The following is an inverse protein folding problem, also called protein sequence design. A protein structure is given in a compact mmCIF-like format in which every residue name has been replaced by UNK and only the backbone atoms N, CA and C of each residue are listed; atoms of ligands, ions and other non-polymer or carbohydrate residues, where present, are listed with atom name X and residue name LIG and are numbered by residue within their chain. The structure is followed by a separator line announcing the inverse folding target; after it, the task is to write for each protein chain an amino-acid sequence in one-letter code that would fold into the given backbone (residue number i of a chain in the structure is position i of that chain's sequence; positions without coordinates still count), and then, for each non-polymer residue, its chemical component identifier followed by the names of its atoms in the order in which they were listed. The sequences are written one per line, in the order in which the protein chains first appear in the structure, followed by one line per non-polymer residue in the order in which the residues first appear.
data_IF_814840966626
#
_entry.id   IF_814840966626
#
_cell.length_a   1.000
_cell.length_b   1.000
_cell.length_c   1.000
_cell.angle_alpha   90.00
_cell.angle_beta   90.00
_cell.angle_gamma   90.00
#
_symmetry.space_group_name_H-M   'P 1'
#
loop_
_entity.id
_entity.type
_entity.pdbx_description
1 polymer ?
#
# COMPACT_ATOMS: atom_id res chain seq x y z
N UNK A 1 8.25 22.48 -57.10
CA UNK A 1 8.01 21.31 -56.51
C UNK A 1 8.80 20.83 -55.38
N UNK A 2 7.97 20.76 -54.30
CA UNK A 2 7.60 20.26 -52.97
C UNK A 2 8.85 19.19 -52.65
N UNK A 3 9.74 19.35 -51.74
CA UNK A 3 10.45 19.04 -50.54
C UNK A 3 9.90 19.35 -49.28
N UNK A 4 8.70 20.02 -49.20
CA UNK A 4 8.25 20.77 -47.79
C UNK A 4 7.22 19.54 -47.30
N UNK A 5 7.11 18.97 -48.41
CA UNK A 5 5.57 17.82 -48.16
C UNK A 5 6.11 16.51 -47.29
N UNK A 6 7.53 16.24 -46.83
CA UNK A 6 7.74 15.03 -46.73
C UNK A 6 8.39 15.24 -44.73
N UNK A 7 8.01 16.37 -44.64
CA UNK A 7 8.18 16.65 -43.13
C UNK A 7 6.84 17.02 -42.54
N UNK A 8 5.62 16.65 -42.79
CA UNK A 8 4.67 16.85 -42.24
C UNK A 8 3.82 15.54 -41.75
N UNK A 9 4.42 14.79 -42.56
CA UNK A 9 4.14 12.92 -42.34
C UNK A 9 5.08 12.01 -41.54
N UNK A 10 5.94 13.08 -40.82
CA UNK A 10 6.70 12.65 -39.76
C UNK A 10 6.05 13.12 -38.55
N UNK A 11 5.48 13.51 -38.07
CA UNK A 11 4.28 13.71 -36.54
C UNK A 11 3.79 12.69 -35.79
N UNK A 12 4.59 11.49 -35.80
CA UNK A 12 4.19 10.86 -34.85
C UNK A 12 2.87 10.50 -34.36
N UNK A 13 2.29 9.41 -34.53
CA UNK A 13 0.93 8.80 -34.39
C UNK A 13 1.19 8.33 -33.03
N UNK A 14 1.92 8.87 -32.40
CA UNK A 14 1.90 8.78 -30.56
C UNK A 14 0.21 8.91 -30.63
N UNK A 15 -0.52 7.80 -30.18
CA UNK A 15 -1.66 7.14 -29.52
C UNK A 15 -1.62 8.57 -28.48
N UNK A 16 -2.75 8.84 -28.21
CA UNK A 16 -3.21 9.73 -27.43
C UNK A 16 -3.27 9.06 -25.75
N UNK A 17 -2.57 9.18 -24.90
CA UNK A 17 -2.10 8.88 -23.70
C UNK A 17 -3.02 8.23 -22.83
N UNK A 18 -4.80 9.17 -23.29
CA UNK A 18 -5.83 8.36 -23.09
C UNK A 18 -6.35 7.17 -23.51
N UNK A 19 -6.38 7.41 -24.46
CA UNK A 19 -6.50 5.95 -25.40
C UNK A 19 -5.73 4.66 -25.25
N UNK A 20 -4.30 5.04 -24.88
CA UNK A 20 -3.37 3.81 -24.49
C UNK A 20 -3.70 3.51 -23.27
N UNK A 21 -4.36 4.41 -22.35
CA UNK A 21 -5.03 4.29 -20.51
C UNK A 21 -6.41 3.27 -21.09
N UNK A 22 -6.75 3.45 -21.95
CA UNK A 22 -8.36 3.00 -21.82
C UNK A 22 -8.30 1.41 -22.43
N UNK A 23 -6.97 1.47 -22.94
CA UNK A 23 -6.93 -0.15 -23.74
C UNK A 23 -6.38 -0.90 -22.44
N UNK A 24 -5.65 -0.40 -21.57
CA UNK A 24 -4.92 -0.84 -20.67
C UNK A 24 -6.01 -0.86 -19.47
N UNK A 25 -6.56 -0.33 -18.99
CA UNK A 25 -7.67 -0.90 -18.03
C UNK A 25 -8.38 -2.32 -18.78
N UNK A 26 -8.92 -1.69 -19.82
CA UNK A 26 -9.52 -3.11 -20.78
C UNK A 26 -9.29 -4.49 -20.53
N UNK A 27 -7.95 -4.36 -20.64
CA UNK A 27 -7.06 -5.92 -20.54
C UNK A 27 -6.54 -6.31 -18.77
N UNK A 28 -7.29 -4.82 -18.51
CA UNK A 28 -6.70 -5.67 -16.85
C UNK A 28 -7.36 -5.79 -16.13
N UNK A 29 -8.76 -4.98 -16.55
CA UNK A 29 -10.46 -5.94 -16.81
C UNK A 29 -10.59 -7.25 -16.70
N UNK A 30 -10.17 -7.48 -18.22
CA UNK A 30 -9.85 -8.89 -18.73
C UNK A 30 -9.40 -9.51 -17.42
N UNK A 31 -8.22 -9.23 -16.48
CA UNK A 31 -7.20 -10.17 -15.88
C UNK A 31 -6.30 -10.76 -16.94
N UNK A 32 -5.51 -9.95 -18.14
CA UNK A 32 -5.15 -10.23 -19.02
C UNK A 32 -3.39 -9.86 -18.49
N UNK A 33 -3.09 -8.94 -17.35
CA UNK A 33 -2.23 -8.57 -17.18
C UNK A 33 -1.90 -8.93 -15.83
N UNK A 34 -2.72 -9.19 -15.33
CA UNK A 34 -2.38 -9.92 -13.78
C UNK A 34 -2.51 -10.95 -13.51
N UNK A 35 -1.36 -11.45 -13.01
CA UNK A 35 -0.66 -12.74 -12.52
C UNK A 35 -2.12 -13.61 -11.60
N UNK A 36 -1.94 -14.70 -11.83
CA UNK A 36 -2.89 -15.97 -10.85
C UNK A 36 -2.12 -16.02 -9.84
N UNK A 37 -2.95 -16.47 -8.34
CA UNK A 37 -2.36 -16.49 -6.95
C UNK A 37 -1.88 -18.03 -7.04
N UNK A 38 -2.67 -18.59 -8.01
CA UNK A 38 -1.95 -20.07 -8.05
C UNK A 38 -1.29 -20.25 -9.02
N UNK A 39 -0.74 -19.48 -10.19
CA UNK A 39 0.80 -19.50 -10.70
C UNK A 39 1.91 -19.33 -9.31
N UNK A 40 1.86 -18.38 -8.35
CA UNK A 40 2.55 -17.82 -7.94
C UNK A 40 2.79 -19.24 -7.21
N UNK A 41 2.14 -19.63 -6.48
CA UNK A 41 2.44 -20.92 -5.44
C UNK A 41 2.97 -21.71 -5.93
N UNK A 42 2.78 -22.65 -6.93
CA UNK A 42 3.37 -23.44 -8.38
C UNK A 42 4.73 -22.80 -8.92
N UNK A 43 5.16 -21.43 -8.48
CA UNK A 43 6.40 -20.87 -9.53
C UNK A 43 7.57 -21.23 -8.74
N UNK A 44 8.66 -21.37 -9.19
CA UNK A 44 10.36 -21.11 -8.36
C UNK A 44 10.61 -19.82 -8.15
N UNK A 45 11.47 -19.77 -7.08
CA UNK A 45 11.81 -18.58 -6.76
C UNK A 45 12.12 -17.68 -7.69
N UNK A 46 12.63 -17.80 -8.42
CA UNK A 46 12.99 -16.61 -9.79
C UNK A 46 11.51 -16.14 -10.66
N UNK A 47 11.20 -17.35 -10.89
CA UNK A 47 9.64 -17.08 -11.30
C UNK A 47 8.89 -16.55 -10.34
N UNK A 48 8.44 -16.67 -9.11
CA UNK A 48 8.02 -16.27 -8.09
C UNK A 48 7.89 -14.33 -7.98
N UNK A 49 9.53 -14.02 -8.18
CA UNK A 49 10.16 -12.95 -7.83
C UNK A 49 9.31 -11.56 -9.12
N UNK A 50 9.55 -12.46 -10.36
CA UNK A 50 9.04 -11.96 -11.25
C UNK A 50 7.47 -11.65 -11.64
N UNK A 51 6.59 -12.86 -10.98
CA UNK A 51 5.19 -12.79 -11.33
C UNK A 51 4.51 -12.20 -9.65
N UNK A 52 5.35 -11.61 -8.34
CA UNK A 52 5.16 -10.80 -7.24
C UNK A 52 5.57 -9.29 -7.87
N UNK A 53 6.67 -9.33 -9.06
CA UNK A 53 6.40 -7.62 -9.20
C UNK A 53 6.02 -7.46 -10.41
N UNK A 54 4.57 -8.29 -10.69
CA UNK A 54 3.97 -7.69 -12.05
C UNK A 54 2.39 -7.98 -11.27
N UNK A 55 2.49 -9.09 -9.94
CA UNK A 55 0.76 -8.34 -9.38
C UNK A 55 0.92 -7.30 -8.29
N UNK A 56 2.45 -6.50 -8.13
CA UNK A 56 2.34 -5.07 -7.30
C UNK A 56 1.73 -4.56 -8.35
N UNK A 57 2.63 -4.48 -9.61
CA UNK A 57 2.04 -3.47 -10.79
C UNK A 57 1.07 -3.80 -11.44
N UNK A 58 -0.42 -4.88 -11.85
CA UNK A 58 -1.38 -4.74 -12.25
C UNK A 58 -1.76 -6.11 -10.96
N UNK A 59 -2.27 -5.78 -9.90
CA UNK A 59 -3.30 -6.28 -9.01
C UNK A 59 -4.37 -6.36 -9.64
N UNK A 60 -4.87 -8.11 -9.55
CA UNK A 60 -6.27 -8.18 -9.75
C UNK A 60 -6.95 -7.53 -9.83
N UNK A 61 -8.40 -7.31 -10.92
CA UNK A 61 -8.98 -6.43 -10.94
C UNK A 61 -10.24 -6.80 -9.60
N UNK A 62 -10.79 -5.85 -8.64
CA UNK A 62 -11.95 -6.26 -7.60
C UNK A 62 -13.34 -7.22 -8.76
N UNK A 63 -13.62 -7.97 -8.12
CA UNK A 63 -15.12 -8.17 -8.42
C UNK A 63 -15.98 -7.44 -7.97
N UNK A 64 -16.95 -6.69 -9.48
CA UNK A 64 -17.62 -6.54 -9.28
C UNK A 64 -17.15 -4.56 -9.79
N UNK A 65 -16.22 -4.38 -10.58
CA UNK A 65 -15.72 -3.22 -9.81
C UNK A 65 -15.96 -2.50 -11.41
N UNK A 66 -16.75 -1.32 -11.24
CA UNK A 66 -17.21 -0.14 -12.37
C UNK A 66 -16.20 0.82 -12.63
N UNK A 67 -16.13 0.59 -14.08
CA UNK A 67 -14.91 1.92 -14.47
C UNK A 67 -15.86 2.79 -15.25
N UNK A 68 -15.63 4.08 -15.16
CA UNK A 68 -16.08 5.29 -16.14
C UNK A 68 -14.54 5.81 -17.15
N UNK A 69 -14.71 4.97 -18.48
CA UNK A 69 -13.53 5.54 -19.62
C UNK A 69 -14.07 6.78 -20.04
N UNK A 70 -15.01 7.29 -20.37
CA UNK A 70 -15.54 8.27 -20.63
C UNK A 70 -14.79 9.64 -19.97
N UNK A 71 -14.25 9.99 -18.56
CA UNK A 71 -13.86 10.80 -18.33
C UNK A 71 -12.36 10.52 -17.37
N UNK A 72 -11.42 10.35 -18.51
CA UNK A 72 -9.98 10.05 -18.07
C UNK A 72 -9.61 11.56 -16.96
N UNK A 73 -9.00 11.76 -16.16
CA UNK A 73 -8.36 12.60 -16.05
C UNK A 73 -6.66 12.72 -15.88
N UNK A 74 -6.25 13.36 -16.78
CA UNK A 74 -4.73 13.07 -17.06
C UNK A 74 -3.70 14.58 -16.35
N UNK A 75 -2.57 13.33 -15.27
CA UNK A 75 -2.08 13.95 -14.52
C UNK A 75 -0.17 13.64 -15.12
N UNK A 76 0.37 14.31 -15.83
CA UNK A 76 1.76 13.83 -16.27
C UNK A 76 1.72 13.20 -16.96
N UNK A 77 2.48 12.21 -16.63
CA UNK A 77 2.53 10.12 -16.83
C UNK A 77 1.35 9.57 -16.50
N UNK A 78 -0.06 9.84 -15.57
CA UNK A 78 -0.87 9.25 -14.73
C UNK A 78 -2.09 9.90 -15.56
N UNK A 79 -2.61 8.49 -15.41
CA UNK A 79 -4.17 8.73 -16.24
C UNK A 79 -5.53 8.07 -15.11
N UNK A 80 -6.14 8.79 -14.57
CA UNK A 80 -6.83 8.26 -13.88
C UNK A 80 -8.53 7.90 -14.32
N UNK A 81 -9.28 7.01 -13.83
CA UNK A 81 -10.91 6.79 -14.36
C UNK A 81 -11.45 6.46 -13.17
N UNK A 82 -13.20 7.70 -13.35
CA UNK A 82 -14.06 6.96 -11.87
C UNK A 82 -14.06 5.72 -11.71
N UNK A 83 -14.38 5.28 -10.72
CA UNK A 83 -14.40 4.10 -10.58
C UNK A 83 -15.42 3.66 -9.76
N UNK A 84 -16.19 2.70 -9.11
CA UNK A 84 -17.12 2.23 -8.00
C UNK A 84 -16.92 0.90 -7.83
N UNK A 85 -16.91 0.18 -7.04
CA UNK A 85 -16.87 -1.26 -6.42
C UNK A 85 -18.13 -0.81 -5.28
N UNK A 86 -19.35 -1.52 -5.74
CA UNK A 86 -20.80 -1.15 -4.87
C UNK A 86 -21.03 0.09 -4.15
N UNK A 87 -20.86 0.44 -3.47
CA UNK A 87 -21.67 1.66 -2.62
C UNK A 87 -19.67 2.67 -2.37
N UNK A 88 -18.58 1.67 -3.02
CA UNK A 88 -17.06 2.50 -2.53
C UNK A 88 -17.05 3.44 -3.77
N UNK A 89 -17.00 4.14 -3.67
CA UNK A 89 -16.16 4.79 -5.11
C UNK A 89 -14.92 5.21 -5.01
N UNK A 90 -14.61 5.05 -6.22
CA UNK A 90 -12.59 5.31 -6.15
C UNK A 90 -12.55 6.15 -7.76
N UNK A 91 -11.24 5.48 -8.10
CA UNK A 91 -10.59 5.74 -9.22
C UNK A 91 -9.94 4.44 -9.52
N UNK A 92 -9.41 3.84 -10.93
CA UNK A 92 -8.58 3.37 -11.99
C UNK A 92 -7.37 4.12 -11.99
N UNK A 93 -6.11 4.02 -11.71
CA UNK A 93 -5.01 4.54 -11.77
C UNK A 93 -4.49 4.21 -13.05
N UNK A 94 -4.01 4.61 -13.98
CA UNK A 94 -3.30 4.12 -15.11
C UNK A 94 -2.04 4.76 -14.85
N UNK A 95 -0.59 4.48 -14.99
CA UNK A 95 0.68 4.91 -14.95
C UNK A 95 1.21 4.20 -16.16
N UNK A 96 1.40 5.50 -16.97
CA UNK A 96 2.30 5.09 -18.64
C UNK A 96 4.10 5.64 -18.51
N UNK A 97 4.07 5.07 -19.37
CA UNK A 97 5.81 5.22 -19.63
C UNK A 97 5.31 5.59 -21.15
N UNK A 98 5.47 6.35 -22.23
CA UNK A 98 5.11 6.67 -23.34
C UNK A 98 4.35 5.98 -23.59
N UNK A 99 4.05 4.98 -25.09
CA UNK A 99 3.03 4.15 -25.37
C UNK A 99 2.80 3.01 -24.00
N UNK A 100 3.72 2.42 -22.94
CA UNK A 100 3.31 1.78 -22.38
C UNK A 100 2.89 1.85 -21.43
N UNK A 101 1.62 0.78 -20.84
CA UNK A 101 1.36 0.70 -19.82
C UNK A 101 1.91 0.12 -18.35
N UNK A 102 2.46 0.79 -17.07
CA UNK A 102 3.38 0.52 -16.59
C UNK A 102 2.72 -0.11 -15.44
N UNK A 103 1.69 0.38 -14.94
CA UNK A 103 0.95 0.29 -13.27
C UNK A 103 -0.57 0.29 -13.96
N UNK A 104 -2.09 -0.57 -13.44
CA UNK A 104 -3.15 -0.44 -13.45
C UNK A 104 -3.63 -0.71 -11.74
N UNK A 105 -4.22 0.26 -11.49
CA UNK A 105 -4.34 -0.44 -9.97
C UNK A 105 -5.93 0.04 -9.49
N UNK A 106 -6.81 -0.10 -8.83
CA UNK A 106 -8.16 0.28 -8.59
C UNK A 106 -7.06 1.21 -7.19
N UNK A 107 -7.91 2.69 -6.63
CA UNK A 107 -7.19 3.57 -5.78
C UNK A 107 -9.10 4.00 -5.15
N UNK A 108 -9.57 3.29 -4.14
CA UNK A 108 -10.40 3.43 -3.58
C UNK A 108 -10.62 5.04 -2.58
N UNK A 109 -11.88 5.57 -2.78
CA UNK A 109 -12.34 7.12 -2.03
C UNK A 109 -11.86 6.88 -0.44
N UNK A 110 -10.49 7.57 -0.01
CA UNK A 110 -10.75 7.50 1.58
C UNK A 110 -10.35 6.56 2.10
N UNK A 111 -9.42 5.85 1.68
CA UNK A 111 -8.40 4.99 2.08
C UNK A 111 -6.62 5.16 2.12
N UNK A 112 -7.00 6.89 1.44
CA UNK A 112 -5.85 7.83 2.02
C UNK A 112 -6.20 7.91 3.65
N UNK A 113 -4.78 8.49 4.34
CA UNK A 113 -4.60 8.85 5.44
C UNK A 113 -5.46 10.02 5.50
N UNK A 114 -6.19 10.28 6.60
CA UNK A 114 -6.77 11.93 6.48
C UNK A 114 -5.78 13.36 6.75
N UNK A 115 -6.11 14.35 5.58
CA UNK A 115 -5.41 15.24 5.82
C UNK A 115 -4.56 15.76 6.70
N UNK A 116 -5.58 15.91 7.49
CA UNK A 116 -5.42 16.44 9.16
C UNK A 116 -4.10 16.07 9.48
N UNK A 117 -4.33 15.07 9.68
CA UNK A 117 -3.11 13.64 10.50
C UNK A 117 -1.37 14.18 9.55
N UNK A 118 -1.28 14.69 8.48
CA UNK A 118 -0.18 14.98 8.02
C UNK A 118 0.61 16.36 8.10
N UNK A 119 -0.72 17.04 9.34
CA UNK A 119 -0.24 18.75 9.33
C UNK A 119 0.88 17.98 10.85
N UNK A 120 1.98 19.08 10.55
CA UNK A 120 2.76 19.25 11.84
C UNK A 120 2.08 19.23 13.48
N UNK A 121 1.11 19.77 13.46
CA UNK A 121 0.01 20.32 14.96
C UNK A 121 -0.14 18.98 14.74
N UNK A 122 -0.40 17.47 13.73
CA UNK A 122 -0.93 16.40 14.62
C UNK A 122 -0.27 15.44 14.89
N UNK A 123 1.09 15.96 14.61
CA UNK A 123 2.33 15.35 14.76
C UNK A 123 2.74 16.18 16.35
N UNK A 124 2.53 17.05 16.98
CA UNK A 124 2.46 17.55 18.31
C UNK A 124 1.65 17.23 18.87
N UNK A 125 0.09 17.13 18.25
CA UNK A 125 -1.07 16.64 19.39
C UNK A 125 -0.45 15.16 19.43
N UNK A 126 0.22 14.04 18.65
CA UNK A 126 0.50 12.96 18.61
C UNK A 126 1.50 12.64 20.03
N UNK A 127 2.45 13.43 19.79
CA UNK A 127 3.58 13.37 21.00
C UNK A 127 3.14 13.73 22.42
N UNK A 128 2.27 14.83 22.29
CA UNK A 128 1.51 15.01 23.74
C UNK A 128 0.83 13.88 24.20
N UNK A 129 -0.58 13.05 23.14
CA UNK A 129 -0.57 12.03 23.14
C UNK A 129 0.14 11.38 24.24
N UNK A 130 1.51 11.13 23.32
CA UNK A 130 2.40 9.87 23.99
C UNK A 130 2.92 10.13 25.49
N UNK A 131 3.27 11.51 25.54
CA UNK A 131 3.65 12.08 27.13
C UNK A 131 2.47 12.16 27.96
N UNK A 132 1.05 12.22 27.51
CA UNK A 132 0.33 12.07 28.52
C UNK A 132 0.12 10.16 28.80
N UNK A 133 0.07 9.93 27.80
CA UNK A 133 -0.10 8.29 28.37
C UNK A 133 0.97 7.84 29.00
N UNK A 134 2.39 8.00 28.79
CA UNK A 134 3.52 7.60 29.53
C UNK A 134 3.23 8.37 31.23
N UNK A 135 3.15 9.86 30.96
CA UNK A 135 2.69 10.10 32.78
C UNK A 135 1.90 9.43 33.02
N UNK A 136 0.31 9.37 32.76
CA UNK A 136 -0.79 8.20 33.51
C UNK A 136 0.35 6.76 33.46
N UNK A 137 1.07 6.30 33.09
CA UNK A 137 1.91 5.02 33.96
C UNK A 137 2.69 5.37 34.88
N UNK A 138 3.58 6.42 35.01
CA UNK A 138 4.26 6.66 36.31
C UNK A 138 3.80 7.25 37.44
N UNK A 139 2.29 8.07 36.85
CA UNK A 139 1.48 8.36 38.26
C UNK A 139 0.98 7.44 38.68
N UNK A 140 0.61 7.22 40.39
CA UNK A 140 -0.44 5.94 40.94
C UNK A 140 -2.23 5.92 39.94
N UNK A 141 -2.05 5.82 39.21
CA UNK A 141 -3.58 5.90 38.35
C UNK A 141 -3.86 4.53 37.97
N UNK A 142 -5.48 3.96 37.62
CA UNK A 142 -5.62 2.64 37.40
C UNK A 142 -4.70 2.39 36.08
N UNK A 143 -4.18 2.74 34.94
CA UNK A 143 -3.52 2.24 33.99
C UNK A 143 -2.14 1.72 34.50
N UNK A 144 -1.51 2.38 35.63
CA UNK A 144 -0.49 1.82 36.54
C UNK A 144 -0.44 0.57 36.55
N UNK A 145 -1.15 0.79 38.17
CA UNK A 145 -1.85 -0.75 38.05
C UNK A 145 -2.03 -2.11 36.89
N UNK A 146 -2.57 -1.35 35.91
CA UNK A 146 -2.78 -2.70 34.92
C UNK A 146 -1.52 -2.86 34.11
N UNK A 147 -0.79 -2.23 33.95
CA UNK A 147 0.74 -2.44 33.47
C UNK A 147 1.23 -2.93 34.32
N UNK A 148 1.32 -2.50 35.47
CA UNK A 148 1.97 -3.80 36.56
C UNK A 148 1.95 -5.17 36.77
N UNK A 149 0.31 -5.21 36.41
CA UNK A 149 -0.28 -6.69 36.48
C UNK A 149 0.08 -7.29 35.67
N UNK A 150 -0.19 -6.67 34.25
CA UNK A 150 0.29 -7.08 32.65
C UNK A 150 1.88 -7.63 33.28
N UNK A 151 2.53 -7.11 33.90
CA UNK A 151 4.37 -7.14 34.18
C UNK A 151 4.32 -8.18 34.88
N UNK A 152 3.61 -8.41 36.14
CA UNK A 152 3.22 -9.65 36.60
C UNK A 152 2.94 -11.03 35.74
N UNK A 153 2.01 -10.71 34.58
CA UNK A 153 1.63 -11.79 33.74
C UNK A 153 2.85 -12.32 32.84
N UNK A 154 3.56 -11.08 32.11
CA UNK A 154 4.95 -11.49 31.58
C UNK A 154 6.07 -12.25 32.96
N UNK A 155 6.01 -11.57 34.10
CA UNK A 155 7.24 -12.86 34.70
C UNK A 155 6.78 -13.77 35.38
N UNK A 156 5.25 -14.24 35.40
CA UNK A 156 4.48 -15.24 35.10
C UNK A 156 5.23 -17.01 34.36
N UNK A 157 4.89 -15.52 32.79
CA UNK A 157 4.46 -16.26 31.86
C UNK A 157 5.95 -16.04 30.92
N UNK A 158 6.92 -15.71 31.93
CA UNK A 158 8.32 -15.54 30.81
C UNK A 158 8.76 -16.41 29.96
N UNK A 159 8.67 -17.97 30.14
CA UNK A 159 9.04 -18.31 29.30
C UNK A 159 8.25 -18.48 27.85
N UNK A 160 7.11 -18.63 28.30
CA UNK A 160 5.93 -18.34 27.32
C UNK A 160 6.26 -17.17 26.03
N UNK A 161 6.38 -16.15 26.53
CA UNK A 161 6.76 -14.51 26.01
C UNK A 161 7.98 -14.79 25.44
N UNK A 162 9.18 -15.08 26.59
CA UNK A 162 10.70 -15.47 25.26
C UNK A 162 10.42 -15.84 24.30
N UNK A 163 9.87 -17.26 24.36
CA UNK A 163 9.61 -18.06 23.40
C UNK A 163 8.94 -18.08 22.18
N UNK A 164 7.51 -16.92 22.23
CA UNK A 164 6.54 -16.44 21.35
C UNK A 164 7.81 -15.18 20.47
N UNK A 165 8.54 -13.93 21.44
CA UNK A 165 9.41 -13.02 20.73
C UNK A 165 10.48 -14.13 20.43
N UNK A 166 11.05 -15.22 20.52
CA UNK A 166 12.77 -15.44 19.82
C UNK A 166 12.09 -16.12 18.42
N UNK A 167 10.59 -16.85 18.46
CA UNK A 167 10.05 -17.11 17.11
C UNK A 167 9.69 -15.88 16.11
N UNK A 168 8.89 -15.23 17.29
CA UNK A 168 8.45 -13.53 15.95
C UNK A 168 9.47 -13.44 15.41
N UNK A 169 10.79 -12.82 16.23
CA UNK A 169 12.29 -12.20 15.96
C UNK A 169 13.00 -13.08 14.61
N UNK A 170 12.85 -14.97 15.46
CA UNK A 170 13.77 -15.50 14.28
C UNK A 170 13.07 -15.66 13.17
N UNK A 171 11.75 -15.73 13.01
CA UNK A 171 11.24 -15.77 11.72
C UNK A 171 11.13 -14.22 11.05
N UNK A 172 11.32 -13.03 11.59
CA UNK A 172 11.92 -12.25 10.74
C UNK A 172 13.06 -11.94 10.26
N UNK A 173 13.91 -12.89 11.53
CA UNK A 173 16.08 -12.78 10.61
C UNK A 173 16.08 -13.92 9.55
N UNK A 174 15.33 -14.94 9.73
CA UNK A 174 15.18 -15.81 8.95
C UNK A 174 14.54 -15.54 7.40
N UNK A 175 13.49 -14.25 7.29
CA UNK A 175 12.92 -13.74 5.84
C UNK A 175 14.09 -12.92 5.89
N UNK A 176 15.08 -12.03 6.32
CA UNK A 176 15.53 -10.92 6.25
C UNK A 176 17.44 -12.07 5.43
N UNK A 177 17.26 -13.08 6.03
CA UNK A 177 18.58 -14.06 5.61
C UNK A 177 18.13 -14.71 4.50
N UNK A 178 16.46 -15.04 4.09
CA UNK A 178 16.12 -15.42 2.95
C UNK A 178 15.81 -14.37 1.97
N UNK A 179 15.73 -13.42 2.03
CA UNK A 179 15.57 -11.73 1.13
C UNK A 179 17.07 -11.72 0.85
N UNK A 180 18.10 -11.82 1.39
CA UNK A 180 19.69 -11.63 1.42
C UNK A 180 20.14 -12.35 0.29
N UNK A 181 20.33 -13.80 0.58
CA UNK A 181 20.72 -14.86 -0.20
C UNK A 181 19.51 -14.73 -2.03
N UNK A 182 18.50 -14.48 -1.37
CA UNK A 182 17.12 -14.51 -2.87
C UNK A 182 16.70 -12.40 -2.90
N UNK A 183 17.56 -12.04 -3.68
CA UNK A 183 17.92 -10.42 -3.57
C UNK A 183 16.76 -9.76 -4.29
N UNK A 184 16.00 -10.78 -5.28
CA UNK A 184 15.19 -10.68 -6.38
C UNK A 184 13.97 -10.66 -6.11
N UNK A 185 14.09 -11.83 -5.45
CA UNK A 185 12.24 -11.98 -4.61
C UNK A 185 12.27 -11.14 -3.52
N UNK A 186 13.38 -10.64 -2.75
CA UNK A 186 13.07 -9.71 -1.95
C UNK A 186 12.95 -8.46 -2.44
N UNK A 187 13.38 -7.93 -3.39
CA UNK A 187 13.26 -6.59 -4.15
C UNK A 187 11.68 -6.83 -4.30
N UNK A 188 11.16 -7.61 -5.06
CA UNK A 188 9.72 -8.29 -5.50
C UNK A 188 8.76 -7.79 -4.79
N UNK A 189 9.14 -8.66 -3.46
CA UNK A 189 8.35 -8.02 -2.04
C UNK A 189 8.34 -6.57 -1.53
N UNK A 190 9.78 -5.63 -1.71
CA UNK A 190 9.79 -4.47 -1.20
C UNK A 190 8.80 -3.79 -2.35
N UNK A 191 8.55 -3.67 -3.81
CA UNK A 191 7.75 -3.44 -4.96
C UNK A 191 6.24 -3.45 -4.08
N UNK A 192 6.22 -4.67 -4.00
CA UNK A 192 4.45 -4.94 -3.61
C UNK A 192 4.34 -4.42 -2.30
N UNK A 193 4.81 -4.47 -1.04
CA UNK A 193 4.42 -3.68 -0.22
C UNK A 193 4.73 -2.39 -0.38
N UNK A 194 5.56 -1.78 -1.11
CA UNK A 194 5.40 -0.15 -1.60
C UNK A 194 4.75 -0.08 -2.38
N UNK A 195 3.67 -0.30 -3.29
CA UNK A 195 2.60 -0.19 -3.60
C UNK A 195 1.87 -0.33 -3.34
N UNK A 196 1.48 -1.31 -1.70
CA UNK A 196 0.61 -1.18 -1.16
C UNK A 196 0.79 -0.22 -0.27
N UNK A 197 1.33 0.20 0.24
CA UNK A 197 1.96 1.44 1.02
C UNK A 197 1.44 2.54 0.71
N UNK A 198 2.12 2.81 -0.58
CA UNK A 198 1.30 3.80 -1.96
C UNK A 198 -0.20 4.50 -1.62
N UNK A 199 -1.07 2.69 -1.63
CA UNK A 199 -2.14 2.86 -1.95
C UNK A 199 -3.03 2.82 -0.26
N UNK A 200 -2.30 3.10 0.89
CA UNK A 200 -2.63 3.56 2.28
C UNK A 200 -1.90 4.75 2.19
N UNK A 201 -1.45 5.56 1.17
CA UNK A 201 -1.00 6.95 1.88
C UNK A 201 0.28 6.91 2.51
N UNK A 202 0.37 6.44 3.29
CA UNK A 202 1.36 6.73 4.07
C UNK A 202 2.52 7.10 3.29
N UNK A 203 2.89 6.99 2.22
CA UNK A 203 4.38 7.75 1.21
C UNK A 203 4.39 9.16 1.53
N UNK A 204 3.29 9.82 1.79
CA UNK A 204 2.90 11.09 2.07
C UNK A 204 3.49 11.64 3.73
N UNK A 205 3.34 10.84 4.76
CA UNK A 205 4.19 10.74 5.55
C UNK A 205 5.03 10.71 6.19
N UNK A 206 5.75 10.20 5.27
CA UNK A 206 7.25 9.60 5.41
C UNK A 206 8.46 10.88 5.24
N UNK A 207 7.63 11.82 4.44
CA UNK A 207 8.43 13.59 4.37
C UNK A 207 8.11 14.84 5.39
N UNK A 208 6.69 14.28 6.01
CA UNK A 208 6.46 15.35 7.46
C UNK A 208 7.01 14.79 8.71
N UNK A 209 8.07 14.08 9.01
CA UNK A 209 8.77 14.03 9.94
C UNK A 209 8.30 13.05 10.94
N UNK A 210 9.24 12.34 11.51
CA UNK A 210 9.06 11.14 12.66
C UNK A 210 7.24 11.07 13.54
N UNK A 211 7.36 12.59 14.02
CA UNK A 211 5.98 12.47 14.87
C UNK A 211 4.82 12.32 14.14
N UNK A 212 4.63 12.83 12.87
CA UNK A 212 3.48 12.75 12.00
C UNK A 212 3.47 11.51 11.21
N UNK A 213 4.54 10.92 10.74
CA UNK A 213 4.80 9.36 10.48
C UNK A 213 4.13 8.37 11.46
N UNK A 214 4.65 8.34 12.85
CA UNK A 214 4.45 7.52 13.93
C UNK A 214 2.82 8.13 13.90
N UNK A 215 2.17 9.23 14.09
CA UNK A 215 0.83 9.11 14.52
C UNK A 215 -0.17 8.65 13.49
N UNK A 216 0.56 8.93 12.05
CA UNK A 216 -0.35 7.98 10.70
C UNK A 216 -0.35 6.61 11.14
N UNK A 217 1.10 6.02 11.56
CA UNK A 217 0.99 4.77 11.78
C UNK A 217 0.09 3.94 12.87
N UNK A 218 0.57 5.01 13.87
CA UNK A 218 -0.76 4.94 15.17
C UNK A 218 -2.28 4.93 14.41
N UNK A 219 -3.16 6.10 14.33
CA UNK A 219 -3.83 5.85 13.25
C UNK A 219 -4.11 4.52 12.48
N UNK A 220 -3.28 4.57 11.25
CA UNK A 220 -3.61 3.53 10.77
C UNK A 220 -3.77 1.87 11.52
N UNK A 221 -2.88 1.41 12.59
CA UNK A 221 -2.64 0.34 13.65
C UNK A 221 -4.02 -0.09 14.11
N UNK A 222 -4.77 1.50 14.68
CA UNK A 222 -5.46 1.72 15.92
C UNK A 222 -6.75 1.48 15.31
N UNK A 223 -7.39 2.14 13.83
CA UNK A 223 -8.51 1.97 13.13
C UNK A 223 -8.49 0.88 12.46
N UNK A 224 -7.77 0.14 11.94
CA UNK A 224 -7.57 -0.59 10.65
C UNK A 224 -7.06 -2.22 11.66
N UNK A 225 -6.18 -1.72 12.42
CA UNK A 225 -5.80 -3.08 12.96
C UNK A 225 -6.52 -3.50 14.70
N UNK A 226 -6.38 -2.61 15.88
CA UNK A 226 -6.72 -2.90 17.10
C UNK A 226 -8.50 -3.02 16.94
N UNK A 227 -9.23 -1.56 16.33
CA UNK A 227 -10.42 -1.45 16.34
C UNK A 227 -11.17 -2.38 15.43
N UNK A 228 -11.07 -2.79 14.02
CA UNK A 228 -11.81 -3.36 13.29
C UNK A 228 -11.02 -5.13 14.34
N UNK A 229 -9.82 -5.41 14.10
CA UNK A 229 -9.88 -6.84 14.37
C UNK A 229 -9.83 -7.33 15.91
N UNK A 230 -9.89 -6.47 16.75
CA UNK A 230 -9.93 -7.26 17.79
C UNK A 230 -11.58 -5.95 18.71
N UNK A 231 -12.11 -5.09 18.48
CA UNK A 231 -13.10 -4.75 19.14
C UNK A 231 -14.48 -4.30 18.14
N UNK A 232 -14.06 -4.86 16.74
CA UNK A 232 -15.54 -5.71 16.15
C UNK A 232 -15.37 -6.96 15.33
N UNK A 233 -15.09 -7.90 16.01
CA UNK A 233 -14.43 -9.55 15.37
C UNK A 233 -15.74 -9.92 14.62
N UNK A 234 -15.81 -9.36 13.04
CA UNK A 234 -16.49 -9.74 12.32
C UNK A 234 -17.42 -8.64 11.79
N UNK A 235 -17.26 -7.93 11.00
CA UNK A 235 -17.57 -7.39 9.64
C UNK A 235 -16.75 -8.11 8.83
#
# INVERSE_FOLDING_TARGET
MRPFLLFALLSLALAAPEEVAKEGVSRWLKGELSPRVEELFQASPEEAARLLSRYALFPPPPQGLSVNLDRPKVEGSRVSFPAALGEEVGEVVVVLEGERVQRVYFRPEGLGLPAYLLTPLAGGGFLLLTLFWTLLLLQPTPFRAWAQEALGLLRTYRGLYLFANLFLYGLFALGALLAYRMPDLGRALQVLFGGALETLGLGEAVGKGVPVLAGAIFHWNFSQGLFLTGLLPAL
#
